data_IF_311842571705
#
_entry.id   IF_311842571705
#
_cell.length_a   1.000
_cell.length_b   1.000
_cell.length_c   1.000
_cell.angle_alpha   90.00
_cell.angle_beta   90.00
_cell.angle_gamma   90.00
#
_symmetry.space_group_name_H-M   'P 1'
#
loop_
_entity.id
_entity.type
_entity.pdbx_description
1 polymer ?
#
# COMPACT_ATOMS: atom_id res chain seq x y z
N UNK A 1 3.68 0.95 17.66
CA UNK A 1 2.32 0.66 17.86
C UNK A 1 3.03 -0.95 17.00
N UNK A 2 2.02 -2.30 17.71
CA UNK A 2 2.21 -3.33 16.69
C UNK A 2 0.60 -3.95 16.61
N UNK A 3 0.10 -4.19 15.69
CA UNK A 3 -0.61 -4.90 15.31
C UNK A 3 -1.30 -6.63 14.97
N UNK A 4 -2.18 -7.08 15.00
CA UNK A 4 -2.11 -8.27 14.75
C UNK A 4 -2.40 -8.14 13.39
N UNK A 5 -1.93 -9.12 12.29
CA UNK A 5 -1.87 -9.49 11.22
C UNK A 5 -3.21 -9.86 10.48
N UNK A 6 -4.27 -9.88 11.43
CA UNK A 6 -5.78 -10.54 11.10
C UNK A 6 -6.80 -8.96 11.49
N UNK A 7 -6.11 -7.99 12.32
CA UNK A 7 -6.62 -7.02 12.43
C UNK A 7 -6.33 -5.58 11.70
N UNK A 8 -5.72 -6.00 10.79
CA UNK A 8 -5.00 -4.98 10.19
C UNK A 8 -6.14 -3.50 9.36
N UNK A 9 -6.57 -4.90 8.67
CA UNK A 9 -7.96 -4.41 8.02
C UNK A 9 -8.85 -3.49 8.91
N UNK A 10 -9.65 -3.61 9.84
CA UNK A 10 -10.33 -3.50 10.46
C UNK A 10 -9.18 -1.82 10.84
N UNK A 11 -8.51 -1.62 11.29
CA UNK A 11 -7.04 -0.83 11.54
C UNK A 11 -7.75 0.23 10.53
N UNK A 12 -7.14 -0.26 9.31
CA UNK A 12 -7.09 0.57 8.04
C UNK A 12 -8.66 1.08 7.24
N UNK A 13 -9.47 0.24 8.13
CA UNK A 13 -10.91 1.11 7.83
C UNK A 13 -11.06 2.14 8.95
N UNK A 14 -10.82 2.07 10.20
CA UNK A 14 -10.48 3.28 11.16
C UNK A 14 -9.77 4.92 10.91
N UNK A 15 -9.12 4.45 9.35
CA UNK A 15 -7.86 5.57 9.17
C UNK A 15 -8.72 5.94 8.14
N UNK A 16 -9.85 5.63 7.20
CA UNK A 16 -10.64 6.27 6.29
C UNK A 16 -11.06 7.29 6.67
N UNK A 17 -10.77 8.50 5.36
CA UNK A 17 -11.20 9.45 5.61
C UNK A 17 -9.77 10.88 6.36
N UNK A 18 -8.72 10.18 6.52
CA UNK A 18 -7.89 11.06 7.35
C UNK A 18 -7.25 11.70 6.32
N UNK A 19 -7.18 13.11 6.60
CA UNK A 19 -6.70 14.12 5.81
C UNK A 19 -5.24 14.34 5.36
N UNK A 20 -4.14 14.44 4.45
CA UNK A 20 -2.97 15.38 4.36
C UNK A 20 -2.71 16.92 5.02
N UNK A 21 -2.06 16.19 5.85
CA UNK A 21 -1.58 17.50 7.30
C UNK A 21 -2.14 17.67 8.63
N UNK A 22 -3.23 16.22 8.81
CA UNK A 22 -4.03 16.14 9.81
C UNK A 22 -2.55 15.15 10.71
N UNK A 23 -2.70 15.32 12.05
CA UNK A 23 -1.95 14.98 12.85
C UNK A 23 -1.77 13.48 12.40
N UNK A 24 -3.06 12.46 12.22
CA UNK A 24 -3.06 10.91 12.20
C UNK A 24 -2.07 10.96 10.26
N UNK A 25 -2.23 11.65 9.69
CA UNK A 25 -1.07 11.73 8.71
C UNK A 25 -0.13 11.84 8.75
N UNK A 26 0.50 12.86 9.77
CA UNK A 26 1.63 13.51 9.89
C UNK A 26 2.45 12.23 11.22
N UNK A 27 1.57 11.55 11.62
CA UNK A 27 1.90 10.42 12.33
C UNK A 27 2.43 9.29 11.49
N UNK A 28 1.98 9.07 10.63
CA UNK A 28 1.92 7.90 9.95
C UNK A 28 3.90 8.52 8.58
N UNK A 29 4.16 9.79 8.68
CA UNK A 29 4.95 10.02 8.26
C UNK A 29 5.86 10.16 8.79
N UNK A 30 6.05 10.11 10.46
CA UNK A 30 6.60 10.29 11.25
C UNK A 30 7.31 8.85 11.55
N UNK A 31 6.17 7.57 11.37
CA UNK A 31 6.93 6.34 11.67
C UNK A 31 7.26 5.92 10.35
N UNK A 32 6.87 6.32 9.08
CA UNK A 32 7.89 5.74 8.29
C UNK A 32 9.56 6.31 8.49
N UNK A 33 9.79 7.35 8.83
CA UNK A 33 11.13 7.94 8.95
C UNK A 33 11.75 7.68 10.11
N UNK A 34 11.16 7.01 11.27
CA UNK A 34 11.86 6.05 11.91
C UNK A 34 12.76 4.68 11.38
N UNK A 35 12.34 4.55 10.30
CA UNK A 35 13.22 3.26 9.44
C UNK A 35 14.53 3.22 9.79
N UNK A 36 15.63 2.46 9.95
CA UNK A 36 17.27 2.60 9.86
C UNK A 36 17.41 1.40 9.10
N UNK A 37 18.04 1.82 7.68
CA UNK A 37 18.68 3.22 6.90
C UNK A 37 16.82 3.17 6.42
N UNK A 38 16.57 4.47 6.22
CA UNK A 38 15.66 5.10 5.35
C UNK A 38 16.09 4.45 4.42
N UNK A 39 14.90 3.95 3.48
CA UNK A 39 15.12 3.11 1.66
C UNK A 39 15.89 5.09 1.19
N UNK A 40 16.57 4.49 0.49
CA UNK A 40 17.51 5.58 -0.20
C UNK A 40 17.97 6.78 0.38
N UNK A 41 18.55 6.20 1.69
CA UNK A 41 18.31 7.51 2.49
C UNK A 41 17.14 8.80 2.76
N UNK A 42 16.46 8.69 1.79
CA UNK A 42 15.68 9.59 1.77
C UNK A 42 14.45 9.97 2.85
N UNK A 43 14.70 10.93 3.57
CA UNK A 43 13.57 11.80 5.37
C UNK A 43 12.00 11.86 4.01
N UNK A 44 11.23 11.33 4.48
CA UNK A 44 9.70 11.86 3.98
C UNK A 44 9.08 13.38 4.35
N UNK A 45 8.80 13.57 3.52
CA UNK A 45 7.93 15.29 3.91
C UNK A 45 6.47 15.07 3.46
N UNK A 46 6.03 16.10 4.75
CA UNK A 46 4.80 16.43 5.15
C UNK A 46 3.90 16.69 3.41
N UNK A 47 4.54 17.27 2.47
CA UNK A 47 4.01 17.09 1.50
C UNK A 47 4.30 16.34 0.28
N UNK A 48 5.53 15.28 0.66
CA UNK A 48 5.28 14.36 -0.58
C UNK A 48 4.36 13.40 -0.56
N UNK A 49 4.31 13.19 -1.78
CA UNK A 49 3.44 11.82 -2.58
C UNK A 49 3.58 10.59 -0.89
N UNK A 50 2.37 10.04 -0.38
CA UNK A 50 2.52 9.42 0.93
C UNK A 50 1.53 7.93 0.37
N UNK A 51 1.68 7.30 -1.01
CA UNK A 51 0.83 6.44 -1.05
C UNK A 51 1.56 5.17 -0.49
N UNK A 52 2.85 5.30 -0.98
CA UNK A 52 3.64 4.05 -0.67
C UNK A 52 3.85 4.14 0.77
N UNK A 53 4.46 5.46 1.31
CA UNK A 53 4.30 5.83 2.72
C UNK A 53 3.53 4.83 3.81
N UNK A 54 2.36 5.38 3.28
CA UNK A 54 0.91 4.30 3.41
C UNK A 54 1.10 3.14 4.14
N UNK A 55 1.23 2.22 2.69
CA UNK A 55 1.25 1.05 2.51
C UNK A 55 2.76 0.22 4.07
N UNK A 56 3.76 0.84 3.49
CA UNK A 56 4.86 0.67 4.27
C UNK A 56 4.81 0.57 5.84
N UNK A 57 4.00 1.87 6.55
CA UNK A 57 3.48 2.02 7.38
C UNK A 57 2.70 0.78 7.97
N UNK A 58 1.69 0.75 7.23
CA UNK A 58 1.01 -0.33 7.54
C UNK A 58 1.59 -1.77 7.95
N UNK A 59 2.78 -1.97 6.58
CA UNK A 59 2.88 -3.17 6.87
C UNK A 59 4.22 -2.94 7.93
N UNK A 60 4.34 -2.21 8.60
CA UNK A 60 5.15 -2.33 9.56
C UNK A 60 4.87 -2.37 11.30
N UNK A 61 3.37 -2.28 11.28
CA UNK A 61 2.47 -2.27 12.15
C UNK A 61 2.44 -3.91 12.79
N UNK A 62 2.38 -4.52 11.60
CA UNK A 62 2.23 -5.94 11.52
C UNK A 62 3.28 -7.14 11.35
N UNK A 63 4.95 -5.91 11.50
CA UNK A 63 6.01 -6.50 11.13
C UNK A 63 6.26 -7.20 9.45
N UNK A 64 5.63 -6.82 8.83
CA UNK A 64 5.72 -7.43 7.27
C UNK A 64 6.24 -6.48 6.47
N UNK A 65 7.17 -5.31 7.17
CA UNK A 65 7.78 -3.94 6.18
C UNK A 65 8.65 -4.76 5.75
N UNK A 66 9.89 -5.21 5.97
CA UNK A 66 11.25 -5.04 6.33
C UNK A 66 11.64 -4.84 4.69
N UNK A 67 11.35 -6.63 4.09
CA UNK A 67 11.70 -6.51 2.65
C UNK A 67 10.71 -5.73 1.79
N UNK A 68 10.13 -4.86 2.09
CA UNK A 68 9.08 -4.16 1.12
C UNK A 68 9.16 -2.52 1.13
N UNK A 69 9.58 -2.06 2.21
CA UNK A 69 9.39 -0.63 2.48
C UNK A 69 10.33 0.68 2.01
N UNK A 70 8.89 1.10 1.23
CA UNK A 70 9.85 2.03 0.36
C UNK A 70 8.48 3.06 0.41
N UNK A 71 9.24 4.73 -0.03
CA UNK A 71 8.28 5.63 -0.67
C UNK A 71 7.99 5.92 -2.06
N UNK A 72 7.89 4.89 -3.06
CA UNK A 72 8.07 4.83 -3.83
C UNK A 72 7.43 3.91 -4.78
N UNK A 73 6.04 3.69 -5.26
CA UNK A 73 5.38 2.87 -5.44
C UNK A 73 6.23 2.21 -6.40
N UNK A 74 6.49 2.36 -7.36
CA UNK A 74 7.53 1.63 -8.23
C UNK A 74 8.72 0.84 -7.50
N UNK A 75 9.62 1.76 -6.46
CA UNK A 75 10.73 1.08 -6.16
C UNK A 75 10.23 -0.50 -5.06
N UNK A 76 8.97 -0.06 -4.71
CA UNK A 76 8.26 -0.71 -3.73
C UNK A 76 8.28 -2.42 -4.67
N UNK A 77 7.08 -1.51 -5.81
CA UNK A 77 7.17 -2.89 -6.85
C UNK A 77 8.45 -3.61 -6.89
N UNK A 78 9.37 -3.24 -7.19
CA UNK A 78 10.69 -3.42 -7.86
C UNK A 78 11.19 -4.83 -6.22
N UNK A 79 11.10 -4.10 -5.16
CA UNK A 79 11.25 -5.03 -3.36
C UNK A 79 10.19 -6.50 -4.04
N UNK A 80 9.12 -6.37 -3.98
CA UNK A 80 8.50 -7.37 -4.38
C UNK A 80 8.25 -8.07 -5.16
N UNK A 81 8.77 -7.79 -6.18
CA UNK A 81 9.66 -8.64 -7.91
C UNK A 81 10.91 -9.00 -6.99
N UNK A 82 11.48 -9.11 -6.66
CA UNK A 82 12.99 -9.20 -6.19
C UNK A 82 12.75 -10.38 -5.34
N UNK A 83 11.72 -10.28 -4.32
CA UNK A 83 11.39 -11.00 -3.28
C UNK A 83 10.35 -12.33 -3.46
N UNK A 84 9.69 -11.98 -4.97
CA UNK A 84 9.26 -13.43 -5.63
C UNK A 84 7.58 -13.17 -4.85
N UNK A 85 6.81 -12.15 -4.21
CA UNK A 85 6.14 -11.77 -3.77
C UNK A 85 4.56 -11.58 -4.84
N UNK A 86 5.30 -11.62 -6.13
CA UNK A 86 3.99 -10.68 -6.86
C UNK A 86 2.97 -11.78 -7.26
N UNK A 87 1.85 -12.10 -6.87
CA UNK A 87 1.09 -13.21 -7.48
C UNK A 87 0.90 -13.41 -9.16
N UNK A 88 1.36 -13.92 -9.70
CA UNK A 88 0.16 -14.59 -10.58
C UNK A 88 -1.06 -14.64 -10.61
N UNK A 89 -1.49 -14.65 -12.30
CA UNK A 89 -2.92 -14.66 -12.84
C UNK A 89 -3.81 -15.88 -12.17
N UNK A 90 -3.23 -16.87 -11.38
CA UNK A 90 -3.67 -17.78 -11.33
C UNK A 90 -4.08 -17.86 -9.85
N UNK A 91 -3.21 -16.75 -9.16
CA UNK A 91 -3.59 -16.52 -7.47
C UNK A 91 -4.70 -15.64 -7.18
N UNK A 92 -5.80 -15.88 -6.20
CA UNK A 92 -6.80 -14.84 -6.19
C UNK A 92 -6.24 -13.98 -5.36
N UNK A 93 -6.94 -12.30 -5.21
CA UNK A 93 -6.48 -11.55 -4.42
C UNK A 93 -6.75 -12.29 -3.21
N UNK A 94 -6.58 -11.42 -1.93
CA UNK A 94 -6.74 -11.67 -0.68
C UNK A 94 -6.47 -10.45 0.09
N UNK A 95 -7.34 -10.03 1.35
CA UNK A 95 -7.09 -8.95 2.24
C UNK A 95 -5.67 -8.85 2.52
N UNK A 96 -4.67 -7.91 2.83
CA UNK A 96 -3.57 -7.21 3.44
C UNK A 96 -2.36 -7.25 1.99
N UNK A 97 -2.55 -8.31 0.41
CA UNK A 97 -2.40 -7.94 -0.74
C UNK A 97 -2.10 -6.44 -0.98
N UNK A 98 -0.92 -5.91 -1.90
CA UNK A 98 -0.43 -4.94 -1.80
C UNK A 98 -0.90 -4.68 -3.34
N UNK A 99 -1.68 -3.77 -4.11
CA UNK A 99 -2.10 -3.23 -5.43
C UNK A 99 -1.17 -2.38 -6.02
N UNK A 100 -0.59 -2.51 -6.98
CA UNK A 100 0.48 -1.03 -7.93
C UNK A 100 -0.65 -0.63 -9.19
N UNK A 101 -0.75 0.23 -8.94
CA UNK A 101 -1.28 0.86 -10.24
C UNK A 101 -0.33 1.33 -11.20
N UNK A 102 -0.50 1.10 -12.87
CA UNK A 102 -0.18 1.91 -13.79
C UNK A 102 -1.44 3.06 -14.35
N UNK A 103 -1.70 4.13 -13.73
CA UNK A 103 -3.00 4.69 -14.41
C UNK A 103 -2.65 5.52 -16.06
N UNK A 104 -1.59 5.54 -15.95
CA UNK A 104 -0.53 6.09 -17.22
C UNK A 104 -0.30 4.98 -18.75
N UNK A 105 -0.18 3.33 -17.95
CA UNK A 105 -0.12 2.45 -18.61
C UNK A 105 0.87 2.34 -19.42
N UNK A 106 2.29 2.93 -18.72
CA UNK A 106 3.40 3.37 -19.19
C UNK A 106 4.38 2.21 -18.94
N UNK A 107 3.82 0.79 -18.08
CA UNK A 107 5.08 0.55 -17.77
C UNK A 107 5.24 0.51 -15.85
N UNK A 108 5.36 1.37 -15.66
CA UNK A 108 5.32 1.93 -14.40
C UNK A 108 4.65 2.04 -13.26
N UNK A 109 4.53 1.53 -11.63
CA UNK A 109 3.30 2.17 -11.25
C UNK A 109 3.81 3.08 -10.35
N UNK A 110 2.50 3.96 -10.25
CA UNK A 110 2.67 5.58 -10.18
C UNK A 110 1.79 5.38 -8.71
N UNK A 111 0.83 4.35 -8.09
CA UNK A 111 0.37 4.51 -6.51
C UNK A 111 0.08 3.20 -6.79
N UNK A 112 -0.25 3.20 -5.24
CA UNK A 112 -0.11 1.88 -4.16
C UNK A 112 -1.27 1.76 -3.36
N UNK A 113 -1.85 0.74 -3.16
CA UNK A 113 -2.72 0.69 -2.29
C UNK A 113 -2.63 -0.96 -1.27
N UNK A 114 -3.55 -1.07 -0.35
CA UNK A 114 -3.38 -2.26 -0.04
C UNK A 114 -5.06 -2.86 0.34
N UNK A 115 -5.32 -4.11 -0.67
CA UNK A 115 -7.03 -4.37 -0.28
C UNK A 115 -7.28 -5.14 1.04
N UNK A 116 -8.31 -4.60 0.83
CA UNK A 116 -9.13 -4.64 2.39
C UNK A 116 -10.23 -5.86 2.35
N UNK A 117 -10.64 -6.22 1.14
CA UNK A 117 -11.88 -6.91 0.58
C UNK A 117 -11.97 -7.45 -0.86
N UNK A 118 -12.28 -8.27 -0.84
CA UNK A 118 -12.16 -8.97 -2.18
C UNK A 118 -13.46 -9.98 -2.22
N UNK A 119 -14.16 -9.80 -3.65
CA UNK A 119 -15.75 -10.50 -3.64
C UNK A 119 -15.35 -10.93 -5.33
N UNK A 120 -15.19 -12.14 -5.05
CA UNK A 120 -14.99 -13.39 -5.33
C UNK A 120 -16.12 -13.72 -7.05
N UNK A 121 -17.13 -13.45 -6.88
CA UNK A 121 -18.59 -13.16 -7.37
C UNK A 121 -17.88 -12.38 -8.26
N UNK A 122 -18.17 -10.88 -7.91
CA UNK A 122 -18.25 -9.59 -8.80
C UNK A 122 -16.29 -9.57 -9.63
N UNK A 123 -15.63 -10.10 -8.78
CA UNK A 123 -14.08 -10.17 -9.26
C UNK A 123 -13.82 -8.49 -8.76
N UNK A 124 -14.61 -7.91 -7.87
CA UNK A 124 -14.19 -6.60 -7.03
C UNK A 124 -13.63 -6.78 -6.71
N UNK A 125 -12.13 -5.74 -6.08
CA UNK A 125 -11.13 -5.48 -4.90
C UNK A 125 -11.86 -4.01 -4.33
N UNK A 126 -11.88 -4.16 -2.90
CA UNK A 126 -11.68 -2.87 -1.73
C UNK A 126 -9.90 -2.45 -1.83
N UNK A 127 -10.00 -1.36 -2.13
CA UNK A 127 -8.39 -1.02 -1.10
C UNK A 127 -8.03 0.40 -0.89
N UNK A 128 -7.57 0.18 0.27
CA UNK A 128 -7.47 1.21 0.61
C UNK A 128 -6.05 2.18 0.70
N UNK A 129 -6.14 3.16 -0.02
CA UNK A 129 -5.01 4.01 -0.12
C UNK A 129 -4.57 4.83 0.16
N UNK A 130 -3.32 4.98 0.55
CA UNK A 130 -3.08 6.61 1.16
C UNK A 130 -3.17 7.88 0.10
N UNK A 131 -2.95 8.86 0.15
CA UNK A 131 -3.29 10.13 -0.78
C UNK A 131 -4.07 9.87 -1.73
N UNK A 132 -4.93 9.14 -1.57
CA UNK A 132 -6.23 9.18 -2.69
C UNK A 132 -6.21 10.57 -2.82
N UNK A 133 -6.45 11.64 -3.47
CA UNK A 133 -7.08 13.03 -3.09
C UNK A 133 -6.50 13.85 -1.68
N UNK A 134 -5.49 13.57 -1.48
CA UNK A 134 -5.00 13.93 -0.54
C UNK A 134 -5.18 13.29 0.88
N UNK A 135 -5.88 12.31 0.62
CA UNK A 135 -6.71 11.44 2.26
C UNK A 135 -6.17 10.39 1.54
N UNK A 136 -6.64 9.13 3.12
CA UNK A 136 -6.89 8.16 2.85
C UNK A 136 -8.36 7.65 2.47
N UNK A 137 -8.43 6.97 1.64
CA UNK A 137 -9.34 6.75 0.73
C UNK A 137 -9.88 5.59 0.33
N UNK A 138 -11.14 4.96 -0.20
CA UNK A 138 -11.25 3.52 -0.61
C UNK A 138 -11.60 3.19 -1.76
N UNK A 139 -10.91 3.08 -2.69
CA UNK A 139 -11.07 2.17 -4.17
C UNK A 139 -12.02 1.14 -4.45
N UNK A 140 -12.82 1.44 -5.33
CA UNK A 140 -13.57 -0.50 -5.58
C UNK A 140 -13.35 -0.53 -7.02
N UNK A 141 -12.58 -1.64 -7.46
CA UNK A 141 -11.84 -1.95 -8.91
C UNK A 141 -11.81 -3.33 -9.04
N UNK A 142 -12.40 -3.48 -10.75
CA UNK A 142 -11.98 -4.95 -11.16
C UNK A 142 -10.65 -5.38 -10.55
N UNK A 143 -10.45 -6.82 -10.23
CA UNK A 143 -9.09 -7.30 -9.87
C UNK A 143 -8.47 -7.59 -11.05
N UNK A 144 -8.78 -7.73 -12.52
CA UNK A 144 -8.24 -7.82 -13.51
C UNK A 144 -8.34 -6.07 -14.39
N UNK A 145 -8.85 -5.25 -13.66
CA UNK A 145 -8.10 -4.44 -14.62
C UNK A 145 -7.10 -3.73 -14.74
N UNK A 146 -6.90 -3.60 -16.03
CA UNK A 146 -5.79 -3.23 -16.82
C UNK A 146 -5.22 -2.23 -16.45
N UNK A 147 -5.78 -1.09 -15.40
CA UNK A 147 -5.18 -0.35 -14.88
C UNK A 147 -4.27 -0.70 -13.82
N UNK A 148 -4.09 -1.69 -13.03
CA UNK A 148 -3.38 -2.96 -12.15
C UNK A 148 -2.15 -3.34 -13.19
N UNK A 149 -1.12 -2.94 -12.54
CA UNK A 149 0.26 -3.48 -12.98
C UNK A 149 0.34 -4.98 -12.03
N UNK A 150 0.04 -4.88 -11.12
CA UNK A 150 0.70 -5.89 -10.03
C UNK A 150 0.00 -5.82 -8.76
N UNK A 151 -0.24 -7.21 -8.02
CA UNK A 151 -0.69 -7.66 -7.20
C UNK A 151 0.29 -8.38 -6.23
N UNK A 152 1.22 -7.97 -5.05
CA UNK A 152 1.53 -8.68 -4.50
C UNK A 152 1.25 -9.22 -3.01
N UNK A 153 2.08 -10.34 -2.39
CA UNK A 153 1.26 -10.73 -1.16
C UNK A 153 2.86 -10.62 0.03
N UNK A 154 3.07 -10.09 0.74
CA UNK A 154 4.13 -10.49 1.63
C UNK A 154 4.54 -11.66 2.42
N UNK A 155 4.83 -12.26 2.43
CA UNK A 155 5.18 -13.27 3.41
C UNK A 155 5.97 -13.11 4.57
#
# INVERSE_FOLDING_TARGET
>A
MNIKSDTLVDYMNTLVGTRQGSKTHKRIVDKYNTLEPLPRGYRVKYTDNWCATFVTVMMMYIGKASKIAECSAQKMLDKCKKNKFVLTTKQKPKPKDIVFYDWDKNGTSNHVGIISDYDSKSGLISVIEGNKNHAIGVRIIKADSEKILAIARVK
#
